data_IF_800118982363
#
_entry.id   IF_800118982363
#
_cell.length_a   1.000
_cell.length_b   1.000
_cell.length_c   1.000
_cell.angle_alpha   90.00
_cell.angle_beta   90.00
_cell.angle_gamma   90.00
#
_symmetry.space_group_name_H-M   'P 1'
#
loop_
_entity.id
_entity.type
_entity.pdbx_description
1 polymer ?
#
# COMPACT_ATOMS: atom_id res chain seq x y z
N UNK A 1 7.72 -3.95 -25.93
CA UNK A 1 7.85 -3.41 -27.36
C UNK A 1 8.22 -2.00 -26.85
N UNK A 2 9.56 -2.14 -27.62
CA UNK A 2 10.32 -0.66 -27.44
C UNK A 2 10.71 -0.93 -29.22
N UNK A 3 9.21 0.08 -30.01
CA UNK A 3 9.79 0.02 -31.30
C UNK A 3 10.20 1.34 -31.63
N UNK A 4 11.20 2.07 -30.57
CA UNK A 4 11.47 3.38 -30.85
C UNK A 4 12.74 3.85 -29.56
N UNK A 5 13.17 4.53 -29.46
CA UNK A 5 14.57 5.60 -28.81
C UNK A 5 14.05 6.70 -28.87
N UNK A 6 13.58 6.82 -27.42
CA UNK A 6 12.76 8.06 -27.08
C UNK A 6 14.15 9.16 -27.02
N UNK A 7 15.40 8.63 -26.95
CA UNK A 7 16.68 9.73 -26.71
C UNK A 7 16.64 10.28 -28.28
N UNK A 8 16.40 9.36 -29.26
CA UNK A 8 16.99 9.84 -30.71
C UNK A 8 15.84 10.75 -31.02
N UNK A 9 13.93 9.89 -30.65
CA UNK A 9 13.82 10.73 -31.14
C UNK A 9 13.22 12.38 -30.71
N UNK A 10 13.76 12.44 -29.29
CA UNK A 10 13.91 14.05 -28.90
C UNK A 10 14.62 14.45 -29.26
N UNK A 11 16.01 14.27 -29.67
CA UNK A 11 16.75 14.57 -29.99
C UNK A 11 17.18 15.16 -31.78
N UNK A 12 15.68 15.13 -32.29
CA UNK A 12 15.33 15.20 -33.97
C UNK A 12 14.23 16.38 -33.60
N UNK A 13 13.36 16.44 -32.69
CA UNK A 13 12.32 17.97 -32.42
C UNK A 13 13.59 18.60 -31.66
N UNK A 14 14.36 18.80 -31.44
CA UNK A 14 15.42 19.57 -30.45
C UNK A 14 16.31 20.02 -31.28
N UNK A 15 16.68 19.57 -32.93
CA UNK A 15 17.10 20.15 -33.97
C UNK A 15 16.51 20.69 -34.65
N UNK A 16 15.39 21.06 -34.17
CA UNK A 16 14.27 22.11 -34.88
C UNK A 16 14.67 23.01 -34.26
N UNK A 17 14.41 23.85 -33.17
CA UNK A 17 14.89 24.52 -32.31
C UNK A 17 16.11 25.61 -32.13
N UNK A 18 16.06 27.20 -32.27
CA UNK A 18 17.01 27.81 -32.05
C UNK A 18 18.03 27.72 -30.84
N UNK A 19 19.11 27.39 -31.01
CA UNK A 19 20.07 26.88 -30.02
C UNK A 19 19.60 27.80 -28.57
N UNK A 20 19.38 28.83 -28.39
CA UNK A 20 18.86 29.54 -26.99
C UNK A 20 17.31 28.83 -26.52
N UNK A 21 16.38 28.42 -27.33
CA UNK A 21 15.48 27.56 -27.07
C UNK A 21 15.76 26.48 -26.87
N UNK A 22 16.38 25.68 -27.50
CA UNK A 22 16.90 24.44 -27.52
C UNK A 22 17.47 24.24 -26.22
N UNK A 23 18.55 25.05 -25.57
CA UNK A 23 19.29 25.13 -24.42
C UNK A 23 18.22 25.18 -23.48
N UNK A 24 17.43 25.95 -23.16
CA UNK A 24 16.47 26.01 -22.39
C UNK A 24 15.69 24.64 -22.21
N UNK A 25 15.17 24.46 -23.46
CA UNK A 25 14.29 22.99 -22.99
C UNK A 25 14.86 21.58 -22.71
N UNK A 26 16.47 21.66 -23.34
CA UNK A 26 17.41 20.75 -22.68
C UNK A 26 17.61 20.61 -21.41
N UNK A 27 17.80 21.98 -20.57
CA UNK A 27 17.81 21.88 -19.20
C UNK A 27 16.36 22.01 -18.70
N UNK A 28 15.14 22.37 -19.45
CA UNK A 28 14.36 21.70 -18.32
C UNK A 28 14.03 20.41 -18.24
N UNK A 29 14.12 19.63 -18.92
CA UNK A 29 13.62 18.37 -19.52
C UNK A 29 14.84 17.06 -18.78
N UNK A 30 15.72 17.64 -18.48
CA UNK A 30 17.57 17.24 -18.26
C UNK A 30 17.53 16.01 -19.63
N UNK A 31 17.72 16.34 -20.85
CA UNK A 31 17.75 15.62 -22.35
C UNK A 31 18.95 16.69 -23.26
N UNK A 32 19.10 15.45 -24.17
CA UNK A 32 20.25 16.21 -24.99
C UNK A 32 21.65 16.73 -24.39
N UNK A 33 22.24 17.77 -24.48
CA UNK A 33 23.09 18.09 -23.45
C UNK A 33 23.16 18.00 -22.02
N UNK A 34 22.14 18.83 -21.37
CA UNK A 34 21.88 18.43 -19.93
C UNK A 34 21.22 17.09 -19.50
N UNK A 35 22.19 16.58 -18.42
CA UNK A 35 21.79 15.47 -17.92
C UNK A 35 20.87 15.50 -16.56
N UNK A 36 20.71 16.54 -16.38
CA UNK A 36 19.64 16.79 -14.80
C UNK A 36 18.57 17.94 -15.46
N UNK A 37 17.36 17.73 -14.89
CA UNK A 37 16.54 18.85 -14.94
C UNK A 37 16.47 19.92 -14.00
N UNK A 38 16.36 21.27 -14.53
CA UNK A 38 16.57 22.72 -13.95
C UNK A 38 15.13 23.07 -14.05
N UNK A 39 15.00 23.77 -12.27
CA UNK A 39 14.05 24.64 -12.50
C UNK A 39 13.92 26.08 -13.43
N UNK A 40 12.55 26.07 -13.70
CA UNK A 40 12.67 28.09 -14.09
C UNK A 40 13.39 29.15 -13.51
N UNK A 41 13.60 29.14 -12.62
CA UNK A 41 14.65 29.87 -11.85
C UNK A 41 15.76 29.67 -12.01
N UNK A 42 16.26 28.17 -11.66
CA UNK A 42 18.06 28.27 -11.56
C UNK A 42 18.37 27.86 -13.47
N UNK A 43 17.72 27.90 -14.48
CA UNK A 43 17.91 28.43 -15.80
C UNK A 43 17.73 29.56 -15.94
N UNK A 44 16.92 31.00 -15.09
CA UNK A 44 16.65 31.87 -15.25
C UNK A 44 17.93 32.71 -14.60
N UNK A 45 18.38 32.43 -13.16
CA UNK A 45 19.35 32.84 -12.87
C UNK A 45 20.73 32.98 -13.95
N UNK A 46 21.11 31.16 -14.27
CA UNK A 46 22.04 31.34 -15.58
C UNK A 46 21.75 31.98 -16.17
N UNK A 47 21.37 32.53 -16.62
CA UNK A 47 20.97 33.08 -18.04
C UNK A 47 20.82 34.84 -17.73
N UNK A 48 21.09 34.93 -16.31
CA UNK A 48 20.53 36.61 -16.18
C UNK A 48 18.97 36.98 -16.22
N UNK A 49 18.40 36.53 -16.34
CA UNK A 49 16.70 36.47 -16.88
C UNK A 49 15.84 35.91 -15.91
N UNK A 50 14.39 36.71 -15.54
CA UNK A 50 13.42 36.39 -14.81
C UNK A 50 12.86 35.03 -14.91
N UNK A 51 12.49 34.65 -13.89
CA UNK A 51 11.62 32.96 -13.93
C UNK A 51 10.52 33.13 -14.92
N UNK A 52 10.02 34.12 -15.46
CA UNK A 52 8.29 34.31 -16.29
C UNK A 52 9.25 34.10 -17.53
N UNK A 53 10.08 34.88 -17.88
CA UNK A 53 10.93 34.92 -18.96
C UNK A 53 11.48 33.86 -19.52
N UNK A 54 12.27 32.91 -18.67
CA UNK A 54 12.11 31.41 -18.94
C UNK A 54 11.14 30.45 -19.10
N UNK A 55 10.10 30.53 -18.95
CA UNK A 55 8.92 30.22 -18.82
C UNK A 55 7.92 30.55 -20.24
N UNK A 56 7.81 31.99 -20.40
CA UNK A 56 7.65 32.34 -22.02
C UNK A 56 8.59 31.91 -22.99
N UNK A 57 10.18 31.22 -22.81
CA UNK A 57 11.08 30.73 -23.86
C UNK A 57 10.68 29.47 -23.90
N UNK A 58 10.33 28.32 -22.94
CA UNK A 58 9.65 27.63 -23.18
C UNK A 58 8.41 27.08 -23.27
N UNK A 59 7.72 28.09 -23.80
CA UNK A 59 6.01 27.80 -23.93
C UNK A 59 6.29 28.20 -25.43
N UNK A 60 7.23 29.19 -26.44
CA UNK A 60 7.34 29.10 -27.42
C UNK A 60 8.28 28.09 -28.09
N UNK A 61 8.92 27.53 -27.38
CA UNK A 61 9.76 25.98 -27.89
C UNK A 61 8.55 24.79 -28.03
N UNK A 62 8.03 24.78 -27.31
CA UNK A 62 6.92 23.71 -26.93
C UNK A 62 6.03 24.02 -28.39
N UNK A 63 5.27 25.39 -28.19
CA UNK A 63 4.56 25.69 -29.17
C UNK A 63 5.11 25.66 -30.59
N UNK A 64 6.35 25.81 -30.67
CA UNK A 64 7.02 25.34 -32.09
C UNK A 64 7.24 24.18 -32.60
N UNK A 65 7.71 23.56 -31.43
CA UNK A 65 7.75 21.73 -32.06
C UNK A 65 6.42 21.03 -32.19
N UNK A 66 5.09 21.76 -31.53
CA UNK A 66 3.58 21.44 -31.79
C UNK A 66 3.40 21.50 -33.46
N UNK A 67 3.86 22.64 -33.49
CA UNK A 67 3.47 23.16 -34.51
C UNK A 67 4.24 22.46 -36.19
N UNK A 68 4.98 21.88 -35.57
CA UNK A 68 5.78 21.41 -36.91
C UNK A 68 5.25 19.74 -37.11
N UNK A 69 5.13 19.55 -38.67
CA UNK A 69 4.82 18.69 -38.79
C UNK A 69 5.56 17.41 -38.00
N UNK A 70 6.72 17.39 -37.32
CA UNK A 70 7.15 16.40 -36.79
C UNK A 70 6.51 15.58 -35.90
N UNK A 71 5.63 16.24 -35.49
CA UNK A 71 4.71 15.21 -34.46
C UNK A 71 3.36 14.55 -35.31
N UNK A 72 3.43 14.81 -36.32
CA UNK A 72 2.84 13.83 -37.66
C UNK A 72 3.65 12.89 -37.86
N UNK A 73 5.12 13.20 -38.38
CA UNK A 73 5.91 12.18 -38.89
C UNK A 73 6.78 11.17 -37.81
N UNK A 74 6.15 11.45 -36.88
CA UNK A 74 6.65 10.42 -35.40
C UNK A 74 5.38 10.02 -34.88
N UNK A 75 4.08 9.87 -35.49
CA UNK A 75 2.72 9.62 -35.13
C UNK A 75 2.79 8.24 -34.33
N UNK A 76 3.71 7.58 -34.54
CA UNK A 76 3.87 6.21 -34.43
C UNK A 76 4.09 6.02 -33.27
N UNK A 77 4.76 6.78 -33.01
CA UNK A 77 6.00 6.89 -30.88
C UNK A 77 4.78 7.59 -30.51
N UNK A 78 3.83 8.47 -30.49
CA UNK A 78 2.79 8.90 -29.98
C UNK A 78 1.79 8.08 -29.80
N UNK A 79 1.24 7.26 -30.67
CA UNK A 79 -0.05 6.23 -30.48
C UNK A 79 0.72 5.22 -29.63
N UNK A 80 2.02 4.66 -29.75
CA UNK A 80 2.43 3.68 -28.82
C UNK A 80 2.31 4.09 -27.46
N UNK A 81 2.39 5.26 -27.37
CA UNK A 81 2.70 6.09 -26.01
C UNK A 81 1.69 5.70 -25.44
N UNK A 82 0.34 6.26 -26.38
CA UNK A 82 -1.35 6.46 -26.22
C UNK A 82 -1.83 5.50 -26.06
N UNK A 83 -1.91 4.13 -26.54
CA UNK A 83 -2.16 3.11 -26.53
C UNK A 83 -1.62 2.15 -25.40
N UNK A 84 -0.33 2.83 -24.84
CA UNK A 84 -0.18 1.84 -23.52
C UNK A 84 -0.26 2.62 -22.25
N UNK A 85 -0.71 3.95 -22.14
CA UNK A 85 -1.73 4.71 -21.70
C UNK A 85 -2.95 3.84 -21.58
N UNK A 86 -3.44 4.04 -23.01
CA UNK A 86 -5.04 3.11 -22.68
C UNK A 86 -5.10 1.76 -22.11
N UNK A 87 -4.02 0.77 -22.85
CA UNK A 87 -4.13 -0.45 -21.89
C UNK A 87 -3.90 -0.51 -20.85
N UNK A 88 -3.76 0.87 -19.70
CA UNK A 88 -3.40 0.91 -18.80
C UNK A 88 -4.65 1.34 -17.83
N UNK A 89 -5.86 1.56 -18.60
CA UNK A 89 -6.98 2.88 -18.23
C UNK A 89 -6.82 3.77 -18.20
N UNK A 90 -6.01 4.18 -19.74
CA UNK A 90 -5.84 5.59 -19.94
C UNK A 90 -4.99 6.55 -18.69
N UNK A 91 -5.21 6.38 -17.78
CA UNK A 91 -4.01 6.59 -17.07
C UNK A 91 -2.86 5.98 -16.09
N UNK A 92 -1.85 6.49 -15.57
CA UNK A 92 -1.06 6.41 -14.91
C UNK A 92 -0.13 7.39 -14.29
N UNK A 93 0.37 6.58 -12.92
CA UNK A 93 1.04 7.34 -12.27
C UNK A 93 2.93 7.97 -12.77
N UNK A 94 3.29 8.78 -12.61
CA UNK A 94 4.54 9.21 -13.64
C UNK A 94 5.13 8.46 -13.08
N UNK A 95 5.96 8.05 -12.78
CA UNK A 95 7.21 7.49 -12.12
C UNK A 95 7.25 5.73 -12.56
N UNK A 96 6.21 4.78 -12.04
CA UNK A 96 5.87 3.84 -12.50
C UNK A 96 5.60 3.50 -13.77
N UNK A 97 5.05 4.69 -14.80
CA UNK A 97 4.77 4.33 -16.24
C UNK A 97 6.33 4.78 -16.78
N UNK A 98 7.18 5.90 -16.54
CA UNK A 98 8.39 6.02 -16.88
C UNK A 98 9.49 5.03 -16.80
N UNK A 99 9.45 3.89 -16.11
CA UNK A 99 9.91 2.95 -15.08
C UNK A 99 9.39 1.92 -15.95
N UNK A 100 8.88 1.22 -16.33
CA UNK A 100 8.20 0.72 -17.00
C UNK A 100 8.45 0.68 -18.98
N UNK A 101 8.67 2.01 -19.02
CA UNK A 101 8.69 1.90 -20.52
C UNK A 101 10.71 2.67 -20.70
N UNK A 102 11.36 2.93 -19.47
CA UNK A 102 12.64 3.59 -20.01
C UNK A 102 13.37 2.46 -18.84
N UNK A 103 14.77 2.39 -18.83
CA UNK A 103 15.94 1.51 -18.35
C UNK A 103 16.87 2.69 -17.75
N UNK A 104 17.22 3.85 -18.20
CA UNK A 104 17.76 5.11 -17.48
C UNK A 104 16.94 5.70 -17.05
N UNK A 105 17.38 7.23 -16.33
CA UNK A 105 17.06 8.13 -16.18
C UNK A 105 16.72 9.24 -17.22
N UNK A 106 17.76 9.26 -17.91
CA UNK A 106 17.71 9.95 -19.49
C UNK A 106 16.47 9.57 -20.14
N UNK A 107 16.45 8.38 -20.59
CA UNK A 107 15.49 7.69 -21.02
C UNK A 107 13.77 8.06 -20.74
N UNK A 108 13.50 8.36 -19.27
CA UNK A 108 12.43 8.50 -18.72
C UNK A 108 12.53 9.86 -18.50
N UNK A 109 13.13 10.90 -18.74
CA UNK A 109 13.61 12.33 -19.35
C UNK A 109 12.70 13.17 -20.18
N UNK A 110 13.82 11.71 -21.52
CA UNK A 110 12.75 12.26 -22.62
C UNK A 110 11.76 11.47 -22.90
N UNK A 111 11.47 10.51 -22.20
CA UNK A 111 9.68 9.96 -22.51
C UNK A 111 8.83 11.14 -21.84
N UNK A 112 9.40 11.92 -20.55
CA UNK A 112 8.51 12.79 -20.10
C UNK A 112 8.12 14.01 -21.22
N UNK A 113 9.54 14.23 -22.23
CA UNK A 113 9.39 15.43 -22.65
C UNK A 113 8.14 15.28 -23.89
N UNK A 114 8.48 13.78 -24.76
CA UNK A 114 7.54 13.61 -25.28
C UNK A 114 5.99 13.45 -25.13
N UNK A 115 5.44 13.51 -24.15
CA UNK A 115 4.60 12.95 -23.69
C UNK A 115 3.93 14.63 -23.31
N UNK A 116 5.32 15.72 -22.76
CA UNK A 116 4.79 16.75 -22.74
C UNK A 116 4.51 17.69 -23.87
N UNK A 117 4.81 17.29 -25.29
CA UNK A 117 4.96 17.77 -26.49
C UNK A 117 3.07 17.29 -27.29
N UNK A 118 2.27 16.46 -27.01
CA UNK A 118 1.80 16.09 -27.71
C UNK A 118 0.25 16.43 -27.16
N UNK A 119 -0.38 16.75 -27.34
CA UNK A 119 -1.96 17.27 -26.69
C UNK A 119 -2.79 16.16 -26.13
N UNK A 120 -2.67 15.11 -26.63
CA UNK A 120 -2.99 14.11 -26.38
C UNK A 120 -2.89 13.54 -24.58
N UNK A 121 -1.99 14.02 -24.13
CA UNK A 121 -1.76 13.86 -23.08
C UNK A 121 -1.70 14.95 -22.29
N UNK A 122 -2.45 14.39 -20.79
CA UNK A 122 -1.99 15.63 -20.00
C UNK A 122 -1.67 15.45 -18.66
N UNK A 123 -0.66 15.92 -18.15
CA UNK A 123 0.09 15.94 -17.08
C UNK A 123 -1.06 16.76 -15.75
N UNK A 124 -1.40 15.83 -14.98
CA UNK A 124 -1.86 15.85 -13.91
C UNK A 124 -1.09 16.45 -12.64
N UNK A 125 -0.95 17.27 -11.63
CA UNK A 125 -0.05 17.59 -11.05
C UNK A 125 -0.80 16.93 -9.75
N UNK A 126 0.78 16.30 -8.98
CA UNK A 126 0.42 15.38 -7.06
C UNK A 126 -0.42 16.19 -6.53
N UNK A 127 -1.18 15.55 -6.20
CA UNK A 127 -2.30 16.30 -4.60
C UNK A 127 -1.92 15.26 -3.06
N UNK A 128 -2.79 15.95 -2.18
CA UNK A 128 -2.80 15.07 -1.23
C UNK A 128 -3.21 13.61 -1.46
N UNK A 129 -3.97 12.91 -2.55
CA UNK A 129 -4.40 11.99 -2.43
C UNK A 129 -3.86 11.10 -3.28
N UNK A 130 -3.41 11.58 -4.46
CA UNK A 130 -3.26 10.93 -6.30
C UNK A 130 -1.33 11.42 -6.08
N UNK A 131 -0.70 10.82 -6.84
CA UNK A 131 0.21 10.74 -6.87
C UNK A 131 0.38 11.98 -8.59
N UNK A 132 1.69 12.22 -9.17
CA UNK A 132 1.71 12.94 -10.31
C UNK A 132 1.62 11.72 -10.90
N UNK A 133 1.12 11.94 -12.35
CA UNK A 133 0.32 11.28 -13.07
C UNK A 133 -0.23 11.52 -14.42
N UNK A 134 -0.23 10.79 -15.79
CA UNK A 134 -0.51 10.98 -17.09
C UNK A 134 -1.53 10.51 -17.18
N UNK A 135 -2.17 11.13 -18.31
CA UNK A 135 -4.09 10.93 -18.82
C UNK A 135 -3.55 11.04 -20.42
N UNK A 136 -4.05 9.94 -20.70
CA UNK A 136 -4.60 9.54 -22.14
C UNK A 136 -5.95 10.19 -22.39
N UNK A 137 -6.91 10.21 -21.41
CA UNK A 137 -7.98 10.61 -21.83
C UNK A 137 -8.64 11.02 -20.67
N UNK A 138 -9.32 12.27 -20.86
CA UNK A 138 -10.12 13.18 -19.53
C UNK A 138 -11.25 12.57 -18.77
N UNK A 139 -11.78 11.78 -19.30
CA UNK A 139 -13.09 10.65 -18.81
C UNK A 139 -12.45 9.46 -17.99
N UNK A 140 -11.43 9.20 -19.07
CA UNK A 140 -11.05 7.33 -18.03
C UNK A 140 -10.35 8.43 -16.53
N UNK A 141 -9.52 9.16 -16.53
CA UNK A 141 -8.83 9.84 -15.49
C UNK A 141 -9.99 10.48 -14.70
N UNK A 142 -10.93 10.45 -14.70
CA UNK A 142 -12.05 11.18 -13.81
C UNK A 142 -12.54 10.01 -12.93
N UNK A 143 -12.97 9.11 -13.77
CA UNK A 143 -13.15 7.58 -13.59
C UNK A 143 -12.45 6.84 -12.77
N UNK A 144 -11.18 6.80 -12.77
CA UNK A 144 -10.39 6.48 -11.93
C UNK A 144 -10.27 7.40 -10.80
N UNK A 145 -10.18 8.50 -10.54
CA UNK A 145 -10.33 9.10 -9.56
C UNK A 145 -11.21 9.08 -8.19
N UNK A 146 -12.29 9.52 -8.97
CA UNK A 146 -13.76 8.87 -8.16
C UNK A 146 -14.11 7.73 -7.45
N UNK A 147 -13.55 6.44 -8.75
CA UNK A 147 -13.59 4.71 -8.18
C UNK A 147 -12.23 4.67 -7.13
N UNK A 148 -10.97 5.26 -7.27
CA UNK A 148 -10.41 5.29 -5.81
C UNK A 148 -10.73 6.41 -4.70
N UNK A 149 -11.18 7.23 -4.91
CA UNK A 149 -12.22 8.15 -3.69
C UNK A 149 -13.67 6.98 -2.95
N UNK A 150 -14.17 6.40 -3.50
CA UNK A 150 -14.76 5.23 -3.55
C UNK A 150 -14.49 3.94 -2.76
N UNK A 151 -13.25 3.77 -3.27
CA UNK A 151 -12.33 3.02 -2.18
C UNK A 151 -11.52 3.21 -1.38
N UNK A 152 -11.67 4.40 -1.45
CA UNK A 152 -11.01 4.97 -0.43
C UNK A 152 -11.45 4.55 1.04
N UNK A 153 -12.84 5.28 1.11
CA UNK A 153 -14.10 5.33 2.07
C UNK A 153 -14.56 4.02 2.04
N UNK A 154 -14.80 2.96 1.13
CA UNK A 154 -14.84 1.37 1.16
C UNK A 154 -14.05 1.02 2.32
N UNK A 155 -12.48 1.33 2.03
CA UNK A 155 -11.60 0.57 2.96
C UNK A 155 -11.45 1.34 4.38
N UNK A 156 -12.24 1.99 4.67
CA UNK A 156 -12.27 2.72 6.16
C UNK A 156 -12.47 1.81 7.55
N UNK A 157 -11.31 1.86 8.61
CA UNK A 157 -11.77 0.65 9.36
C UNK A 157 -12.17 -0.74 8.82
N UNK A 158 -11.58 -0.99 7.81
CA UNK A 158 -11.42 -2.54 6.98
C UNK A 158 -10.20 -3.00 7.56
N UNK A 159 -9.79 -4.47 7.80
CA UNK A 159 -8.71 -5.44 7.43
C UNK A 159 -8.31 -4.95 6.68
N UNK A 160 -6.65 -5.82 5.82
CA UNK A 160 -5.98 -5.64 4.73
C UNK A 160 -6.35 -6.77 4.11
N UNK A 161 -6.51 -6.44 2.69
CA UNK A 161 -7.14 -7.46 1.79
C UNK A 161 -6.09 -7.66 0.80
N UNK A 162 -6.40 -9.04 0.26
CA UNK A 162 -5.61 -9.72 -0.94
C UNK A 162 -5.80 -8.68 -2.07
N UNK A 163 -4.58 -9.14 -3.10
CA UNK A 163 -3.90 -8.53 -4.21
C UNK A 163 -5.40 -8.69 -5.11
N UNK A 164 -5.99 -10.01 -5.33
CA UNK A 164 -6.78 -10.41 -6.17
C UNK A 164 -8.21 -9.75 -5.47
N UNK A 165 -8.23 -9.54 -4.39
CA UNK A 165 -9.78 -9.24 -3.47
C UNK A 165 -10.09 -7.70 -3.87
N UNK A 166 -8.92 -6.65 -3.73
CA UNK A 166 -8.79 -5.28 -3.89
C UNK A 166 -9.41 -4.76 -5.47
N UNK A 167 -8.49 -6.09 -6.30
CA UNK A 167 -8.28 -6.03 -7.70
C UNK A 167 -9.46 -5.66 -7.95
N UNK A 168 -10.45 -6.70 -7.66
CA UNK A 168 -12.26 -7.35 -7.72
C UNK A 168 -13.19 -6.08 -7.51
N UNK A 169 -12.61 -5.93 -6.09
CA UNK A 169 -13.30 -4.60 -5.66
C UNK A 169 -13.53 -3.28 -5.92
N UNK A 170 -12.34 -3.09 -6.61
CA UNK A 170 -11.66 -1.86 -7.49
C UNK A 170 -12.65 -2.08 -9.21
N UNK A 171 -12.00 -3.46 -9.71
CA UNK A 171 -12.97 -3.56 -10.85
C UNK A 171 -14.80 -3.50 -10.69
N UNK A 172 -15.08 -3.64 -9.36
CA UNK A 172 -16.33 -3.75 -9.27
C UNK A 172 -16.89 -2.47 -9.25
N UNK A 173 -16.46 -1.57 -8.36
CA UNK A 173 -17.02 -0.12 -8.21
C UNK A 173 -16.79 0.79 -10.02
N UNK A 174 -15.60 0.23 -10.39
CA UNK A 174 -15.29 0.93 -12.15
C UNK A 174 -16.46 0.46 -12.59
N UNK A 175 -16.41 -0.44 -13.18
CA UNK A 175 -17.29 -0.97 -13.89
C UNK A 175 -19.20 -0.82 -13.19
N UNK A 176 -19.75 -1.16 -12.07
CA UNK A 176 -21.02 -0.07 -11.78
C UNK A 176 -21.23 1.12 -11.82
N UNK A 177 -20.50 2.20 -11.32
CA UNK A 177 -20.64 3.57 -11.27
C UNK A 177 -19.78 4.17 -12.08
N UNK A 178 -19.46 3.60 -13.39
CA UNK A 178 -18.70 4.46 -14.16
C UNK A 178 -18.69 3.92 -15.67
N UNK A 179 -18.86 2.30 -15.34
CA UNK A 179 -19.22 1.34 -16.92
C UNK A 179 -18.09 1.61 -17.60
N UNK A 180 -16.76 1.03 -16.55
CA UNK A 180 -15.34 1.09 -17.02
C UNK A 180 -15.21 -0.55 -16.61
N UNK A 181 -14.60 -1.69 -17.76
CA UNK A 181 -14.61 -2.96 -17.62
C UNK A 181 -12.98 -2.60 -17.51
N UNK A 182 -12.31 -2.72 -16.47
CA UNK A 182 -10.73 -2.71 -16.19
C UNK A 182 -9.90 -4.38 -16.66
N UNK A 183 -9.12 -3.99 -17.48
CA UNK A 183 -8.12 -4.98 -17.61
C UNK A 183 -7.33 -5.03 -16.40
N UNK A 184 -6.50 -6.11 -16.31
CA UNK A 184 -4.99 -6.60 -14.97
C UNK A 184 -4.26 -5.03 -15.08
N UNK A 185 -3.40 -4.88 -16.26
CA UNK A 185 -3.09 -3.74 -16.01
C UNK A 185 -3.31 -2.65 -15.96
N UNK A 186 -4.78 -2.04 -16.15
CA UNK A 186 -5.77 -0.86 -15.79
C UNK A 186 -5.99 -0.89 -14.06
N UNK A 187 -6.25 -2.04 -13.95
CA UNK A 187 -6.35 -2.26 -12.35
C UNK A 187 -5.30 -1.68 -11.67
N UNK A 188 -3.94 -2.53 -11.89
CA UNK A 188 -2.24 -1.94 -11.38
C UNK A 188 -2.33 -0.57 -11.87
N UNK A 189 -2.59 -0.09 -12.73
CA UNK A 189 -2.58 1.05 -12.85
C UNK A 189 -3.01 2.22 -12.30
N UNK A 190 -4.58 2.19 -12.16
CA UNK A 190 -5.56 2.60 -11.30
C UNK A 190 -4.81 2.84 -9.70
N UNK A 191 -4.70 1.33 -9.38
CA UNK A 191 -4.37 1.45 -7.61
C UNK A 191 -3.25 2.15 -7.08
N UNK A 192 -1.87 2.21 -8.46
CA UNK A 192 -0.70 3.03 -8.39
C UNK A 192 -1.01 4.57 -8.45
N UNK A 193 -1.93 4.76 -8.69
CA UNK A 193 -2.11 6.35 -8.71
C UNK A 193 -2.40 7.00 -7.52
N UNK A 194 -3.04 5.74 -6.42
CA UNK A 194 -3.42 6.67 -5.45
C UNK A 194 -2.31 6.59 -3.97
N UNK A 195 -2.36 7.60 -3.66
CA UNK A 195 -1.48 7.60 -2.00
C UNK A 195 -1.63 7.35 -1.00
N UNK A 196 -3.11 6.90 -0.92
CA UNK A 196 -3.80 6.55 0.54
C UNK A 196 -4.08 5.19 0.53
N UNK A 197 -3.72 4.61 -0.73
CA UNK A 197 -3.73 2.90 -0.17
C UNK A 197 -2.25 2.31 -0.49
N UNK A 198 -1.91 1.26 -0.03
CA UNK A 198 -0.63 0.76 -0.14
C UNK A 198 -0.70 -0.63 0.33
N UNK A 199 0.42 -1.18 -0.15
CA UNK A 199 0.52 -3.03 -0.13
C UNK A 199 1.36 -2.81 1.49
N UNK A 200 1.40 -3.69 1.98
CA UNK A 200 1.93 -3.80 3.56
C UNK A 200 3.09 -4.76 2.85
N UNK A 201 3.99 -5.24 3.72
CA UNK A 201 4.95 -5.95 3.71
C UNK A 201 4.79 -7.49 3.66
N UNK A 202 3.72 -8.24 4.10
CA UNK A 202 2.75 -9.37 4.13
C UNK A 202 2.15 -9.56 2.87
N UNK A 203 1.98 -8.69 2.35
CA UNK A 203 1.09 -8.32 0.94
C UNK A 203 -0.82 -8.21 0.62
N UNK A 204 -0.71 -7.54 1.67
CA UNK A 204 -2.10 -7.15 2.36
C UNK A 204 -2.60 -5.54 1.66
N UNK A 205 -3.50 -5.35 0.95
CA UNK A 205 -3.87 -3.96 0.76
C UNK A 205 -4.77 -3.13 1.37
N UNK A 206 -4.77 -1.99 1.55
CA UNK A 206 -5.06 -1.50 2.31
C UNK A 206 -4.66 0.38 2.97
N UNK A 207 -5.67 1.06 3.69
CA UNK A 207 -5.66 2.43 3.96
C UNK A 207 -4.18 2.96 4.75
N UNK A 208 -3.00 3.73 3.81
CA UNK A 208 -1.80 3.51 4.68
C UNK A 208 -2.09 4.31 5.78
N UNK A 209 -2.53 4.98 6.42
CA UNK A 209 -2.75 5.61 7.95
C UNK A 209 -3.46 4.20 8.61
N UNK A 210 -3.97 2.80 8.26
CA UNK A 210 -4.15 1.75 8.94
C UNK A 210 -2.63 1.23 9.17
N UNK A 211 -2.70 1.31 10.62
CA UNK A 211 -1.64 0.41 11.34
C UNK A 211 -1.19 -0.85 10.64
N UNK A 212 -2.71 -1.36 10.45
CA UNK A 212 -2.23 -2.70 9.57
C UNK A 212 -1.49 -2.40 8.33
N UNK A 213 -0.79 -1.28 7.61
CA UNK A 213 -0.83 -0.94 6.27
C UNK A 213 0.86 -0.51 6.43
N UNK A 214 0.71 0.17 7.70
CA UNK A 214 1.92 1.20 7.79
C UNK A 214 2.39 1.14 9.41
N UNK A 215 2.72 0.19 9.75
CA UNK A 215 2.91 0.21 11.08
C UNK A 215 4.41 0.49 11.84
N UNK A 216 3.69 1.69 12.82
CA UNK A 216 4.44 2.84 13.36
C UNK A 216 5.31 2.85 14.26
N UNK A 217 5.59 1.12 14.87
CA UNK A 217 6.50 1.00 15.76
C UNK A 217 6.34 -0.89 16.44
N UNK A 218 6.82 -1.29 17.32
CA UNK A 218 6.88 -2.43 17.51
C UNK A 218 5.44 -3.44 17.80
N UNK A 219 4.85 -2.61 18.40
CA UNK A 219 3.48 -3.09 18.99
C UNK A 219 2.89 -3.20 17.89
N UNK A 220 2.85 -2.24 16.24
CA UNK A 220 2.19 -2.94 15.50
C UNK A 220 2.56 -4.00 14.69
N UNK A 221 3.72 -3.70 14.37
CA UNK A 221 4.73 -5.19 13.76
C UNK A 221 4.17 -6.28 14.73
N UNK A 222 4.55 -6.71 15.82
CA UNK A 222 3.85 -7.64 16.63
C UNK A 222 2.29 -8.06 16.19
N UNK A 223 1.20 -7.00 16.18
CA UNK A 223 -0.24 -7.33 15.67
C UNK A 223 0.33 -7.99 14.62
N UNK A 224 -0.07 -7.30 13.32
CA UNK A 224 0.53 -7.49 11.95
C UNK A 224 1.11 -9.65 12.22
N UNK A 225 2.16 -9.39 12.75
CA UNK A 225 2.47 -10.90 12.86
C UNK A 225 2.03 -12.35 13.72
N UNK A 226 1.30 -11.56 14.37
CA UNK A 226 0.36 -12.47 15.47
C UNK A 226 -1.19 -12.70 14.22
N UNK A 227 -1.70 -11.49 13.83
CA UNK A 227 -2.62 -11.68 13.05
C UNK A 227 -2.35 -13.03 11.95
N UNK A 228 -1.39 -12.71 11.06
CA UNK A 228 -1.05 -13.73 10.26
C UNK A 228 -0.44 -15.12 10.22
N UNK A 229 -0.21 -15.19 11.82
CA UNK A 229 0.12 -16.42 12.26
C UNK A 229 -1.37 -16.99 12.81
N UNK A 230 -2.02 -16.23 13.37
CA UNK A 230 -3.61 -16.95 13.27
C UNK A 230 -3.93 -17.77 14.72
N UNK A 231 -2.51 -17.97 16.11
CA UNK A 231 -2.99 -17.85 17.06
C UNK A 231 -2.06 -17.64 17.85
N UNK A 232 -2.24 -18.17 19.21
CA UNK A 232 -1.31 -17.49 20.54
C UNK A 232 0.32 -18.13 19.87
N UNK A 233 0.97 -16.83 20.09
CA UNK A 233 2.58 -16.77 19.97
C UNK A 233 3.33 -16.42 21.50
N UNK A 234 4.50 -16.94 21.78
CA UNK A 234 5.43 -16.81 22.91
C UNK A 234 6.05 -15.40 21.95
N UNK A 235 5.97 -14.08 23.28
CA UNK A 235 6.83 -13.03 22.67
C UNK A 235 8.43 -13.23 22.08
N UNK A 236 8.92 -14.46 22.30
CA UNK A 236 10.10 -14.92 21.41
C UNK A 236 9.98 -15.16 20.38
N UNK A 237 8.64 -16.24 19.74
CA UNK A 237 8.18 -16.22 18.71
C UNK A 237 7.96 -14.87 17.83
N UNK A 238 7.52 -14.22 18.51
CA UNK A 238 7.23 -12.91 17.80
C UNK A 238 7.89 -12.13 17.65
N UNK A 239 8.85 -12.09 18.72
CA UNK A 239 10.34 -11.42 17.72
C UNK A 239 10.74 -11.84 16.88
N UNK A 240 10.90 -13.10 16.76
CA UNK A 240 11.75 -13.91 16.02
C UNK A 240 10.83 -13.62 14.66
N UNK A 241 9.55 -13.57 14.47
CA UNK A 241 8.19 -13.78 13.37
C UNK A 241 8.60 -11.92 12.64
N UNK A 242 8.31 -10.87 13.72
CA UNK A 242 9.29 -9.40 13.21
C UNK A 242 10.37 -9.50 12.43
N UNK A 243 11.88 -9.74 13.02
CA UNK A 243 12.92 -10.03 11.80
C UNK A 243 12.61 -10.94 10.78
N UNK A 244 12.22 -12.09 10.58
CA UNK A 244 12.14 -12.65 9.39
C UNK A 244 10.80 -12.71 8.52
N UNK A 245 9.64 -12.37 9.09
CA UNK A 245 8.44 -12.27 8.02
C UNK A 245 8.46 -10.75 7.64
N UNK A 246 8.86 -9.65 8.06
CA UNK A 246 9.08 -8.33 7.90
C UNK A 246 10.23 -7.96 8.01
N UNK A 247 11.34 -8.47 8.05
CA UNK A 247 13.11 -7.66 7.46
C UNK A 247 13.10 -6.67 9.01
N UNK A 248 12.52 -6.17 9.74
CA UNK A 248 12.40 -5.53 10.96
C UNK A 248 13.30 -5.57 12.14
N UNK A 249 13.89 -4.96 12.93
CA UNK A 249 14.80 -4.86 13.85
C UNK A 249 13.63 -4.86 15.05
N UNK A 250 13.64 -6.53 15.81
CA UNK A 250 12.93 -6.27 16.81
C UNK A 250 13.68 -6.77 18.13
N UNK A 251 13.48 -6.45 19.32
CA UNK A 251 14.92 -6.34 20.53
C UNK A 251 13.57 -7.47 21.45
N UNK A 252 13.56 -8.49 22.00
CA UNK A 252 13.13 -9.39 23.05
C UNK A 252 12.26 -8.35 24.04
N UNK A 253 12.97 -8.20 24.54
CA UNK A 253 12.91 -6.96 26.16
C UNK A 253 11.65 -6.26 25.58
N UNK A 254 11.86 -5.39 24.27
CA UNK A 254 11.00 -4.28 23.50
C UNK A 254 9.53 -4.74 23.15
N UNK A 255 9.79 -6.09 22.47
CA UNK A 255 8.55 -6.76 22.09
C UNK A 255 7.93 -7.38 23.38
N UNK A 256 8.33 -7.63 24.20
CA UNK A 256 7.73 -8.16 25.44
C UNK A 256 6.77 -7.00 26.03
N UNK A 257 7.61 -5.67 26.53
CA UNK A 257 7.28 -4.66 27.09
C UNK A 257 6.05 -3.97 26.24
N UNK A 258 6.10 -4.00 25.24
CA UNK A 258 5.00 -3.38 24.19
C UNK A 258 3.45 -4.37 23.94
N UNK A 259 3.40 -5.69 23.95
CA UNK A 259 2.66 -6.52 23.91
C UNK A 259 1.79 -6.51 25.64
N UNK A 260 2.56 -6.34 26.40
CA UNK A 260 2.04 -6.05 27.82
C UNK A 260 1.13 -4.91 28.09
N UNK A 261 1.62 -3.58 27.21
CA UNK A 261 0.78 -2.36 27.47
C UNK A 261 -0.23 -2.00 26.67
N UNK A 262 -0.16 -2.73 25.42
CA UNK A 262 -0.99 -2.66 23.91
C UNK A 262 -2.17 -3.39 24.56
N UNK A 263 -3.43 -3.09 24.28
CA UNK A 263 -4.47 -3.42 24.81
C UNK A 263 -5.24 -4.58 23.60
N UNK A 264 -4.64 -4.62 22.71
CA UNK A 264 -5.22 -5.50 21.32
C UNK A 264 -4.49 -7.07 21.81
N UNK A 265 -3.43 -7.23 22.54
CA UNK A 265 -2.94 -8.32 23.60
C UNK A 265 -3.68 -8.84 24.61
N UNK A 266 -3.56 -9.97 24.70
CA UNK A 266 -3.75 -10.61 26.21
C UNK A 266 -3.20 -11.82 26.45
N UNK A 267 -2.84 -12.07 27.50
CA UNK A 267 -1.27 -13.12 28.03
C UNK A 267 -1.88 -14.16 28.37
N UNK A 268 -2.12 -15.26 27.69
CA UNK A 268 -2.90 -16.83 28.06
C UNK A 268 -2.17 -17.28 28.31
N UNK A 269 -0.54 -17.12 28.65
CA UNK A 269 0.05 -18.53 29.36
C UNK A 269 1.42 -17.92 29.63
N UNK A 270 2.49 -18.65 30.12
CA UNK A 270 3.64 -17.76 30.73
C UNK A 270 4.31 -17.58 29.30
N UNK A 271 4.06 -15.96 29.15
CA UNK A 271 4.75 -15.76 27.72
C UNK A 271 4.39 -15.54 26.72
N UNK A 272 2.84 -16.49 26.51
CA UNK A 272 2.13 -16.60 25.09
C UNK A 272 0.93 -15.72 25.27
N UNK A 273 0.98 -15.30 24.61
CA UNK A 273 0.20 -13.77 23.88
C UNK A 273 -1.11 -13.78 23.05
N UNK A 274 -2.06 -13.57 23.08
CA UNK A 274 -2.94 -13.75 22.10
C UNK A 274 -3.72 -12.35 21.47
N UNK A 275 -4.21 -12.29 20.44
CA UNK A 275 -4.65 -10.95 19.82
C UNK A 275 -6.16 -11.26 20.65
N UNK A 276 -6.61 -10.21 21.45
CA UNK A 276 -7.82 -9.82 22.01
C UNK A 276 -9.25 -10.32 21.02
N UNK A 277 -9.18 -9.97 19.68
CA UNK A 277 -10.11 -10.02 18.71
C UNK A 277 -10.55 -11.74 18.79
N UNK A 278 -9.64 -12.19 18.63
CA UNK A 278 -9.80 -13.96 18.59
C UNK A 278 -10.69 -14.48 20.22
N UNK A 279 -10.92 -13.35 20.76
CA UNK A 279 -11.78 -13.74 22.07
C UNK A 279 -11.66 -14.26 23.30
N UNK A 280 -10.29 -14.05 23.39
CA UNK A 280 -9.08 -14.40 24.64
C UNK A 280 -9.47 -13.84 25.91
N UNK A 281 -9.89 -14.23 26.92
CA UNK A 281 -10.30 -13.74 28.13
C UNK A 281 -9.11 -13.35 28.97
N UNK A 282 -8.77 -12.42 29.84
CA UNK A 282 -7.51 -12.02 30.30
C UNK A 282 -7.99 -12.88 31.72
N UNK A 283 -6.68 -13.87 32.70
CA UNK A 283 -6.74 -14.62 33.71
C UNK A 283 -5.80 -15.88 33.42
N UNK A 284 -6.06 -16.51 34.22
CA UNK A 284 -5.48 -17.47 34.57
C UNK A 284 -6.69 -18.88 34.13
N UNK A 285 -6.31 -20.60 33.79
CA UNK A 285 -6.99 -21.32 33.68
C UNK A 285 -7.93 -21.58 34.98
N UNK A 286 -7.27 -21.14 36.77
CA UNK A 286 -8.53 -20.96 37.07
C UNK A 286 -9.93 -20.00 36.87
N UNK A 287 -9.41 -19.06 36.76
CA UNK A 287 -10.53 -17.57 36.30
C UNK A 287 -11.24 -18.39 35.56
N UNK A 288 -11.08 -19.01 34.27
CA UNK A 288 -11.92 -19.37 33.21
C UNK A 288 -12.61 -20.75 33.89
N UNK A 289 -12.64 -21.48 34.48
CA UNK A 289 -13.05 -22.56 35.19
C UNK A 289 -13.76 -22.10 36.53
N UNK A 290 -13.24 -20.78 36.77
CA UNK A 290 -14.12 -20.48 37.29
C UNK A 290 -15.48 -19.54 37.02
N UNK A 291 -15.24 -18.94 35.78
CA UNK A 291 -16.48 -17.96 35.25
C UNK A 291 -17.72 -19.71 34.43
N UNK A 292 -16.83 -20.52 34.28
CA UNK A 292 -17.68 -21.67 33.47
C UNK A 292 -18.76 -22.07 34.71
N UNK A 293 -18.16 -22.49 35.69
CA UNK A 293 -18.50 -22.69 37.04
C UNK A 293 -19.77 -21.84 38.13
N UNK A 294 -19.43 -20.25 37.51
CA UNK A 294 -20.22 -19.28 37.67
C UNK A 294 -21.42 -19.27 37.03
N UNK A 295 -21.35 -19.37 36.10
CA UNK A 295 -22.63 -19.07 34.52
C UNK A 295 -23.17 -20.61 34.74
N UNK A 296 -22.68 -21.83 34.69
CA UNK A 296 -23.30 -23.10 34.64
C UNK A 296 -23.86 -23.68 35.69
N UNK A 297 -23.30 -23.29 37.07
CA UNK A 297 -23.66 -24.28 38.33
C UNK A 297 -22.58 -25.15 37.98
N UNK A 298 -22.65 -26.10 39.04
CA UNK A 298 -21.84 -27.68 39.37
C UNK A 298 -21.69 -28.37 38.06
N UNK A 299 -20.89 -28.48 37.63
CA UNK A 299 -20.34 -29.60 35.99
C UNK A 299 -19.59 -31.16 36.82
N UNK A 300 -19.82 -32.08 35.44
CA UNK A 300 -18.57 -33.20 36.26
C UNK A 300 -17.67 -32.92 35.28
N UNK A 301 -16.75 -33.38 35.93
CA UNK A 301 -14.90 -32.71 35.67
C UNK A 301 -14.90 -33.09 34.42
N UNK A 302 -15.12 -33.96 33.48
CA UNK A 302 -14.92 -33.87 32.05
C UNK A 302 -15.61 -32.79 31.35
N UNK A 303 -16.84 -32.46 31.93
CA UNK A 303 -17.47 -31.14 31.17
C UNK A 303 -16.88 -30.28 31.27
N UNK A 304 -16.21 -30.21 32.80
CA UNK A 304 -15.70 -28.86 32.74
C UNK A 304 -14.59 -28.79 31.71
N UNK A 305 -13.67 -29.92 32.37
CA UNK A 305 -12.44 -29.95 30.65
C UNK A 305 -12.78 -29.81 29.51
N UNK A 306 -13.76 -29.98 29.00
CA UNK A 306 -14.01 -29.64 28.00
C UNK A 306 -14.29 -28.29 27.54
N UNK A 307 -15.25 -27.38 28.32
CA UNK A 307 -15.27 -26.31 28.50
C UNK A 307 -14.27 -25.31 28.49
N UNK A 308 -13.34 -25.74 28.96
CA UNK A 308 -12.23 -25.04 29.50
C UNK A 308 -11.33 -24.86 28.34
N UNK A 309 -11.74 -26.16 27.29
CA UNK A 309 -10.86 -26.67 25.92
C UNK A 309 -11.21 -25.74 25.06
N UNK A 310 -12.58 -25.83 24.97
CA UNK A 310 -13.24 -24.78 23.97
C UNK A 310 -13.00 -23.79 24.27
N UNK A 311 -13.02 -22.79 25.32
CA UNK A 311 -12.81 -21.70 25.70
C UNK A 311 -10.80 -21.08 25.46
N UNK A 312 -10.23 -22.26 25.87
CA UNK A 312 -8.94 -21.91 25.84
C UNK A 312 -8.07 -23.20 25.48
N UNK A 313 -7.22 -22.82 24.97
CA UNK A 313 -5.72 -23.88 24.75
C UNK A 313 -5.15 -24.17 25.33
N UNK A 314 -5.36 -25.08 26.29
CA UNK A 314 -4.25 -25.79 27.29
C UNK A 314 -4.11 -27.11 27.39
N UNK A 315 -3.13 -27.61 28.11
CA UNK A 315 -3.38 -29.25 28.08
C UNK A 315 -4.06 -29.59 29.14
N UNK A 316 -5.30 -30.98 29.00
CA UNK A 316 -5.81 -31.00 30.15
C UNK A 316 -4.90 -31.64 31.57
N UNK A 317 -3.70 -31.65 31.48
CA UNK A 317 -3.04 -31.67 32.44
C UNK A 317 -2.94 -30.71 33.52
N UNK A 318 -3.17 -29.34 32.70
CA UNK A 318 -3.12 -27.78 33.32
C UNK A 318 -4.10 -27.91 34.05
N UNK A 319 -5.27 -28.35 33.19
CA UNK A 319 -6.84 -27.95 34.18
C UNK A 319 -6.96 -28.62 35.01
N UNK A 320 -6.20 -29.92 35.13
CA UNK A 320 -6.54 -31.17 36.38
C UNK A 320 -5.80 -30.05 37.51
N UNK A 321 -4.61 -29.88 37.48
CA UNK A 321 -3.55 -29.19 38.35
C UNK A 321 -4.38 -27.96 38.92
N UNK A 322 -4.89 -27.24 38.13
CA UNK A 322 -5.87 -26.02 38.95
C UNK A 322 -7.24 -26.63 39.36
N UNK A 323 -7.64 -27.49 38.72
CA UNK A 323 -8.96 -28.28 39.63
C UNK A 323 -8.60 -28.59 41.50
N UNK A 324 -7.12 -29.48 41.29
CA UNK A 324 -6.93 -29.80 42.74
C UNK A 324 -6.54 -28.48 43.85
N UNK A 325 -7.16 -27.13 43.38
CA UNK A 325 -7.21 -25.96 44.06
C UNK A 325 -8.32 -26.29 45.13
N UNK A 326 -7.96 -26.64 46.14
CA UNK A 326 -9.35 -27.24 47.13
C UNK A 326 -9.93 -25.35 48.06
N UNK A 327 -9.01 -24.35 47.50
CA UNK A 327 -9.83 -23.00 47.98
C UNK A 327 -10.79 -22.60 47.29
N UNK A 328 -10.62 -23.25 46.33
CA UNK A 328 -11.48 -22.53 44.61
C UNK A 328 -12.34 -23.15 44.30
N UNK A 329 -12.01 -24.62 44.77
CA UNK A 329 -12.90 -25.70 43.72
C UNK A 329 -13.12 -26.85 45.04
N UNK A 330 -14.34 -27.40 45.03
CA UNK A 330 -14.84 -28.62 45.59
C UNK A 330 -15.30 -29.20 44.54
N UNK A 331 -15.07 -30.42 45.06
CA UNK A 331 -16.27 -32.10 44.42
C UNK A 331 -17.03 -32.72 45.41
N UNK A 332 -18.73 -32.37 45.20
CA UNK A 332 -19.64 -33.13 45.28
C UNK A 332 -20.12 -34.64 45.04
N UNK A 333 -20.44 -35.07 46.53
CA UNK A 333 -20.78 -36.35 46.32
C UNK A 333 -20.97 -37.30 45.01
N UNK A 334 -22.09 -36.97 43.81
CA UNK A 334 -22.12 -37.28 42.39
C UNK A 334 -20.78 -37.26 41.90
N UNK A 335 -19.40 -36.28 42.25
CA UNK A 335 -18.43 -36.49 41.14
C UNK A 335 -18.45 -34.98 40.65
N UNK A 336 -19.30 -33.79 40.48
CA UNK A 336 -19.37 -32.63 40.32
C UNK A 336 -18.46 -31.74 40.90
N UNK A 337 -17.84 -30.93 40.00
CA UNK A 337 -17.07 -29.62 40.59
C UNK A 337 -18.06 -28.84 40.68
N UNK A 338 -17.66 -27.69 41.91
CA UNK A 338 -18.41 -26.69 42.00
C UNK A 338 -17.46 -25.89 42.89
N UNK A 339 -17.82 -24.13 42.53
CA UNK A 339 -16.99 -23.68 43.22
C UNK A 339 -17.21 -23.41 45.17
N UNK A 340 -15.85 -22.95 45.59
CA UNK A 340 -15.69 -23.16 47.07
C UNK A 340 -16.76 -22.36 47.72
#
# INVERSE_FOLDING_TARGET
MQSFSPIKVSEEFLSTLPKRVRDVIERRFGIGKAKDRKTLEAIGTSYGITRERVRQIEAYGLKKLNANNAIKEKKDVFDALKSELLRRGGIAEEEKFLSSLAKSQEEKNNIRFLLTLAEDFKRIKEDEEFSGRWSADEKLASACHETLHILHKDLEGKDPMEDAEIKAKLASIAETSFNQNLGPDALESWLSVSKRVAKNKLGGWGLIDSPHISPRGVRDLAFLVMKQHGSPMHFSEVTQAIKKNLSEPAHLQTVHNELIKDNRFVLVGRGLYALREWGYEPGTVKDVIKNILASSGPLPKEKVIEKVLKERHVKTATILINLQDKRNFKSLEDGSITLV
#
